data_IF_468600651048
#
_entry.id   IF_468600651048
#
_cell.length_a   1.000
_cell.length_b   1.000
_cell.length_c   1.000
_cell.angle_alpha   90.00
_cell.angle_beta   90.00
_cell.angle_gamma   90.00
#
_symmetry.space_group_name_H-M   'P 1'
#
loop_
_entity.id
_entity.type
_entity.pdbx_description
1 polymer ?
#
# COMPACT_ATOMS: atom_id res chain seq x y z
N UNK A 1 51.70 29.31 23.31
CA UNK A 1 50.63 30.23 23.83
C UNK A 1 49.36 30.07 23.40
N UNK A 2 49.22 29.89 21.39
CA UNK A 2 48.09 29.41 21.18
C UNK A 2 47.51 28.30 21.72
N UNK A 3 47.76 27.06 21.92
CA UNK A 3 47.83 25.52 22.64
C UNK A 3 47.34 25.81 24.01
N UNK A 4 47.77 26.69 24.48
CA UNK A 4 47.38 26.53 25.93
C UNK A 4 46.19 27.18 26.62
N UNK A 5 46.20 28.05 25.23
CA UNK A 5 44.47 29.39 25.13
C UNK A 5 43.37 28.82 24.87
N UNK A 6 43.70 27.93 24.21
CA UNK A 6 42.79 26.72 23.40
C UNK A 6 41.92 25.38 24.55
N UNK A 7 43.29 25.09 25.31
CA UNK A 7 42.79 24.00 26.41
C UNK A 7 41.77 25.06 27.73
N UNK A 8 42.80 25.94 27.72
CA UNK A 8 41.46 26.95 28.89
C UNK A 8 40.30 26.85 28.28
N UNK A 9 39.79 27.31 27.37
CA UNK A 9 38.99 27.77 26.61
C UNK A 9 38.04 26.33 26.51
N UNK A 10 38.27 25.76 26.03
CA UNK A 10 37.66 24.18 25.64
C UNK A 10 37.37 23.76 27.65
N UNK A 11 38.12 23.75 28.87
CA UNK A 11 37.91 23.72 30.20
C UNK A 11 36.78 24.91 30.48
N UNK A 12 37.23 26.45 29.92
CA UNK A 12 35.76 26.85 30.32
C UNK A 12 34.41 26.61 29.75
N UNK A 13 34.40 26.40 28.22
CA UNK A 13 33.20 25.78 27.69
C UNK A 13 32.31 24.56 28.00
N UNK A 14 33.58 24.13 29.18
CA UNK A 14 33.21 22.31 29.41
C UNK A 14 32.24 22.79 31.11
N UNK A 15 32.29 23.81 31.95
CA UNK A 15 31.77 24.13 32.71
C UNK A 15 30.08 24.63 32.48
N UNK A 16 30.27 25.33 31.32
CA UNK A 16 28.75 26.02 30.98
C UNK A 16 27.98 24.68 30.32
N UNK A 17 28.49 23.62 29.90
CA UNK A 17 27.75 22.40 29.12
C UNK A 17 27.24 21.68 30.50
N UNK A 18 28.23 21.67 31.34
CA UNK A 18 27.62 20.43 32.42
C UNK A 18 28.01 21.37 34.09
N UNK A 19 26.88 22.27 34.11
CA UNK A 19 27.04 22.81 35.51
C UNK A 19 27.06 22.22 36.65
N UNK A 20 26.57 20.72 36.58
CA UNK A 20 26.56 19.73 37.82
C UNK A 20 27.93 19.23 37.74
N UNK A 21 28.86 19.14 37.17
CA UNK A 21 30.23 18.22 36.96
C UNK A 21 31.11 18.94 38.01
N UNK A 22 31.73 18.22 39.12
CA UNK A 22 32.19 19.04 40.19
C UNK A 22 33.74 19.54 39.64
N UNK A 23 33.73 20.70 40.05
CA UNK A 23 34.77 21.64 39.67
C UNK A 23 36.06 21.58 40.45
N UNK A 24 36.95 21.12 39.93
CA UNK A 24 38.41 20.57 40.71
C UNK A 24 39.01 22.52 40.98
N UNK A 25 38.42 22.13 42.34
CA UNK A 25 38.81 23.11 42.92
C UNK A 25 40.67 23.15 43.39
N UNK A 26 41.43 23.95 43.16
CA UNK A 26 43.06 24.01 44.21
C UNK A 26 42.57 23.96 45.94
N UNK A 27 43.31 23.35 46.75
CA UNK A 27 42.95 23.26 48.14
C UNK A 27 43.48 24.32 48.46
N UNK A 28 44.84 25.12 47.82
CA UNK A 28 45.07 26.58 48.59
C UNK A 28 44.25 27.98 48.08
N UNK A 29 42.74 27.44 46.98
CA UNK A 29 42.31 28.54 46.87
C UNK A 29 41.32 28.24 47.89
N UNK A 30 41.18 29.86 48.81
CA UNK A 30 40.16 29.82 49.90
C UNK A 30 39.04 30.34 49.15
N UNK A 31 38.36 29.95 48.19
CA UNK A 31 37.15 29.94 47.51
C UNK A 31 36.02 29.69 48.04
N UNK A 32 35.19 30.76 48.73
CA UNK A 32 33.86 30.53 49.81
C UNK A 32 33.05 29.66 48.92
N UNK A 33 32.89 28.50 48.81
CA UNK A 33 31.79 27.92 48.45
C UNK A 33 30.41 28.26 49.15
N UNK A 34 29.39 29.19 48.20
CA UNK A 34 28.39 29.12 48.59
C UNK A 34 27.28 28.38 48.97
N UNK A 35 27.26 27.17 47.58
CA UNK A 35 26.47 25.89 47.82
C UNK A 35 26.76 25.15 48.67
N UNK A 36 27.57 24.81 49.68
CA UNK A 36 27.79 24.03 50.42
C UNK A 36 27.75 24.45 51.98
N UNK A 37 27.84 25.65 52.27
CA UNK A 37 27.66 26.48 53.61
C UNK A 37 26.32 25.78 54.30
N UNK A 38 26.40 26.40 55.49
CA UNK A 38 24.71 25.35 56.51
C UNK A 38 23.90 26.55 55.64
N UNK A 39 24.00 28.00 55.42
CA UNK A 39 23.12 28.82 55.07
C UNK A 39 23.12 28.67 53.51
N UNK A 40 23.27 27.59 53.19
CA UNK A 40 22.90 28.21 51.73
C UNK A 40 21.09 27.53 51.51
N UNK A 41 20.58 27.85 50.83
CA UNK A 41 19.10 27.78 50.71
C UNK A 41 19.12 25.80 50.76
N UNK A 42 18.42 25.34 51.57
CA UNK A 42 17.89 24.01 51.09
C UNK A 42 16.96 24.34 49.88
N UNK A 43 16.54 23.26 49.55
CA UNK A 43 15.71 22.98 48.25
C UNK A 43 14.39 23.87 48.99
N UNK A 44 13.74 24.78 48.21
CA UNK A 44 13.05 25.68 48.71
C UNK A 44 11.50 24.75 48.68
N UNK A 45 10.54 25.42 49.28
CA UNK A 45 9.37 24.84 49.30
C UNK A 45 8.92 23.72 48.06
N UNK A 46 8.69 24.60 46.77
CA UNK A 46 8.30 24.31 45.46
C UNK A 46 9.43 23.24 44.82
N UNK A 47 10.24 23.24 45.58
CA UNK A 47 11.36 22.21 44.54
C UNK A 47 11.05 20.52 45.35
N UNK A 48 10.96 20.78 46.44
CA UNK A 48 10.50 19.76 47.29
C UNK A 48 8.96 19.37 46.89
N UNK A 49 8.19 19.80 46.99
CA UNK A 49 6.89 19.83 46.20
C UNK A 49 6.38 18.80 44.33
N UNK A 50 7.69 19.84 43.74
CA UNK A 50 7.90 18.97 42.60
C UNK A 50 8.43 17.78 42.71
N UNK A 51 9.64 17.43 43.19
CA UNK A 51 9.79 16.18 43.43
C UNK A 51 8.89 14.93 44.07
N UNK A 52 7.60 15.74 44.68
CA UNK A 52 6.76 14.73 45.27
C UNK A 52 5.62 14.46 44.51
N UNK A 53 5.53 15.67 43.83
CA UNK A 53 4.15 15.19 42.48
C UNK A 53 5.44 14.14 41.13
N UNK A 54 6.19 14.89 40.61
CA UNK A 54 7.16 13.94 39.73
C UNK A 54 6.90 12.00 40.33
N UNK A 55 7.22 11.99 41.98
CA UNK A 55 7.15 10.90 42.21
C UNK A 55 6.17 10.13 42.94
N UNK A 56 4.47 10.75 42.17
CA UNK A 56 3.26 10.99 42.37
C UNK A 56 2.83 9.82 41.19
N UNK A 57 3.46 11.00 40.30
CA UNK A 57 3.35 10.97 38.51
C UNK A 57 4.07 9.60 38.17
N UNK A 58 5.10 9.09 38.71
CA UNK A 58 6.12 8.11 38.27
C UNK A 58 5.43 6.56 38.88
N UNK A 59 4.68 6.85 40.36
CA UNK A 59 4.17 5.74 40.82
C UNK A 59 2.53 5.36 39.66
N UNK A 60 1.55 6.60 39.68
CA UNK A 60 0.59 6.03 38.91
C UNK A 60 0.95 5.80 37.53
N UNK A 61 2.08 6.35 36.55
CA UNK A 61 3.09 5.41 35.37
C UNK A 61 2.84 4.02 35.66
N UNK A 62 3.27 3.68 36.81
CA UNK A 62 3.34 1.87 36.86
C UNK A 62 2.57 1.20 36.91
N UNK A 63 1.66 1.88 37.95
CA UNK A 63 0.40 1.33 37.98
C UNK A 63 -0.56 1.15 36.74
N UNK A 64 -0.84 2.20 36.09
CA UNK A 64 -1.20 2.41 34.47
C UNK A 64 -0.67 1.09 33.83
N UNK A 65 0.82 1.10 33.95
CA UNK A 65 1.70 0.13 33.04
C UNK A 65 1.09 -1.11 33.86
N UNK A 66 0.73 -1.35 34.72
CA UNK A 66 0.58 -3.40 35.22
C UNK A 66 -1.05 -3.00 34.81
N UNK A 67 -1.83 -2.18 34.48
CA UNK A 67 -3.02 -2.42 34.40
C UNK A 67 -3.66 -2.83 32.94
N UNK A 68 -2.96 -1.73 32.01
CA UNK A 68 -2.55 -1.85 30.53
C UNK A 68 -2.29 -3.59 30.29
N UNK A 69 -1.34 -4.21 30.93
CA UNK A 69 -0.74 -5.31 31.42
C UNK A 69 -1.62 -6.35 31.45
N UNK A 70 -2.57 -6.41 32.29
CA UNK A 70 -3.84 -7.26 32.80
C UNK A 70 -4.48 -7.39 31.64
N UNK A 71 -4.59 -5.99 30.91
CA UNK A 71 -6.23 -6.30 30.01
C UNK A 71 -5.81 -6.39 28.90
N UNK A 72 -4.15 -6.48 28.04
CA UNK A 72 -3.40 -6.86 27.21
C UNK A 72 -3.43 -8.35 27.34
N UNK A 73 -3.37 -8.98 28.32
CA UNK A 73 -2.86 -10.36 28.52
C UNK A 73 -4.21 -10.85 29.47
N UNK A 74 -5.38 -11.29 28.97
CA UNK A 74 -6.20 -12.14 30.01
C UNK A 74 -5.88 -13.53 30.15
N UNK A 75 -4.97 -14.31 29.24
CA UNK A 75 -4.38 -15.25 29.56
C UNK A 75 -3.64 -15.63 30.92
N UNK A 76 -2.89 -14.50 31.48
CA UNK A 76 -1.95 -14.22 32.80
C UNK A 76 -3.01 -14.18 33.75
N UNK A 77 -1.94 -16.12 34.75
CA UNK A 77 -2.91 -15.79 36.48
C UNK A 77 -2.73 -14.80 36.93
N UNK A 78 -4.01 -14.17 37.63
CA UNK A 78 -4.03 -12.98 38.37
C UNK A 78 -3.38 -13.15 39.72
N UNK A 79 -1.77 -12.66 39.66
CA UNK A 79 -1.46 -13.22 41.27
C UNK A 79 -1.77 -11.85 42.14
N UNK A 80 -2.46 -12.24 43.32
CA UNK A 80 -2.78 -11.25 44.22
C UNK A 80 -2.09 -11.53 45.30
N UNK A 81 -1.24 -10.81 46.21
CA UNK A 81 -0.01 -10.29 47.13
C UNK A 81 -0.61 -10.57 47.84
N UNK A 82 -2.14 -10.42 48.78
CA UNK A 82 -3.51 -10.42 49.71
C UNK A 82 -3.79 -11.75 49.66
N UNK A 83 -3.41 -12.44 51.00
CA UNK A 83 -4.00 -13.81 50.76
C UNK A 83 -5.64 -13.66 51.26
N UNK A 84 -6.11 -12.56 52.02
CA UNK A 84 -7.73 -12.17 52.15
C UNK A 84 -8.03 -11.61 51.20
N UNK A 85 -7.65 -11.49 49.56
CA UNK A 85 -8.02 -11.28 48.71
C UNK A 85 -9.04 -12.33 47.74
N UNK A 86 -10.45 -12.64 48.28
CA UNK A 86 -11.12 -13.28 48.14
C UNK A 86 -11.90 -13.41 47.03
N UNK A 87 -10.97 -13.31 45.31
CA UNK A 87 -11.76 -13.27 44.20
C UNK A 87 -12.51 -14.35 43.89
N UNK A 88 -13.77 -14.15 43.25
CA UNK A 88 -15.05 -15.27 42.73
C UNK A 88 -13.86 -15.16 41.54
N UNK A 89 -13.41 -16.15 41.43
CA UNK A 89 -12.61 -16.51 40.27
C UNK A 89 -13.63 -17.44 39.27
N UNK A 90 -14.29 -16.49 38.36
CA UNK A 90 -15.18 -17.02 37.16
C UNK A 90 -14.46 -17.84 36.09
N UNK A 91 -13.22 -18.15 35.93
CA UNK A 91 -12.93 -18.72 34.88
C UNK A 91 -12.22 -20.04 35.20
N UNK A 92 -11.98 -20.07 36.50
CA UNK A 92 -11.46 -21.64 37.55
C UNK A 92 -12.62 -21.84 38.21
N UNK A 93 -14.09 -21.91 38.06
CA UNK A 93 -14.64 -22.57 39.32
C UNK A 93 -15.38 -23.96 38.48
N UNK A 94 -15.97 -24.90 39.39
CA UNK A 94 -16.23 -26.13 38.76
C UNK A 94 -17.37 -26.33 38.04
N UNK A 95 -18.16 -24.93 38.18
CA UNK A 95 -19.37 -24.84 37.11
C UNK A 95 -18.82 -23.75 35.97
N UNK A 96 -17.97 -23.37 35.61
CA UNK A 96 -17.44 -22.34 34.61
C UNK A 96 -17.67 -23.65 33.68
N UNK A 97 -18.04 -23.53 32.63
CA UNK A 97 -17.91 -23.72 30.94
C UNK A 97 -16.68 -24.27 30.76
N UNK A 98 -16.53 -25.81 30.68
CA UNK A 98 -14.85 -26.18 30.15
C UNK A 98 -14.79 -25.58 28.58
N UNK A 99 -13.42 -24.54 28.64
CA UNK A 99 -13.06 -24.21 27.42
C UNK A 99 -12.74 -25.65 26.58
N UNK A 100 -13.68 -25.75 25.83
CA UNK A 100 -13.13 -26.79 24.49
C UNK A 100 -12.20 -25.70 24.05
N UNK A 101 -11.45 -25.88 24.28
CA UNK A 101 -9.75 -25.73 23.35
C UNK A 101 -9.53 -26.71 22.60
N UNK A 102 -10.56 -27.61 22.47
CA UNK A 102 -10.60 -28.84 21.27
C UNK A 102 -9.85 -28.01 19.91
N UNK A 103 -8.69 -28.05 20.12
CA UNK A 103 -8.22 -27.51 18.79
C UNK A 103 -8.37 -27.98 17.36
N UNK A 104 -9.42 -29.16 17.51
CA UNK A 104 -10.07 -29.72 16.50
C UNK A 104 -11.49 -28.77 16.06
N UNK A 105 -12.25 -28.38 17.01
CA UNK A 105 -13.60 -27.54 16.86
C UNK A 105 -12.79 -26.28 16.20
N UNK A 106 -11.23 -25.44 16.75
CA UNK A 106 -11.01 -24.42 16.06
C UNK A 106 -10.37 -24.30 14.75
N UNK A 107 -9.94 -25.47 14.42
CA UNK A 107 -9.70 -26.26 12.79
C UNK A 107 -11.03 -26.17 11.98
N UNK A 108 -11.84 -27.18 12.41
CA UNK A 108 -13.28 -26.80 11.96
C UNK A 108 -13.91 -25.79 11.50
N UNK A 109 -14.04 -24.80 12.57
CA UNK A 109 -14.42 -23.78 12.45
C UNK A 109 -14.17 -23.15 11.16
N UNK A 110 -12.41 -23.23 11.40
CA UNK A 110 -11.77 -22.17 10.82
C UNK A 110 -11.90 -22.86 8.93
N UNK A 111 -12.08 -24.23 8.75
CA UNK A 111 -11.91 -24.70 7.72
C UNK A 111 -13.30 -24.26 6.70
N UNK A 112 -14.58 -24.42 7.72
CA UNK A 112 -15.48 -23.83 7.60
C UNK A 112 -15.73 -22.60 6.66
N UNK A 113 -15.33 -21.76 7.75
CA UNK A 113 -15.11 -19.58 6.95
C UNK A 113 -14.13 -19.83 5.37
N UNK A 114 -12.80 -20.52 5.67
CA UNK A 114 -11.95 -21.08 4.89
C UNK A 114 -13.28 -21.53 3.39
N UNK A 115 -13.79 -22.34 3.38
CA UNK A 115 -14.76 -23.29 2.24
C UNK A 115 -15.55 -22.25 2.02
N UNK A 116 -16.68 -21.04 3.17
CA UNK A 116 -17.50 -20.20 2.62
C UNK A 116 -16.39 -18.86 1.77
N UNK A 117 -15.42 -18.47 2.56
CA UNK A 117 -14.76 -17.45 1.83
C UNK A 117 -14.47 -17.85 0.08
N UNK A 118 -14.29 -19.22 -0.21
CA UNK A 118 -14.24 -19.20 -1.84
C UNK A 118 -15.13 -19.03 -2.64
N UNK A 119 -16.47 -19.75 -1.56
CA UNK A 119 -17.72 -20.07 -2.14
C UNK A 119 -18.57 -18.12 -2.68
N UNK A 120 -18.03 -17.37 -1.76
CA UNK A 120 -18.41 -15.66 -1.97
C UNK A 120 -17.30 -15.03 -3.04
N UNK A 121 -15.88 -15.65 -3.09
CA UNK A 121 -15.18 -15.13 -3.52
C UNK A 121 -15.52 -15.25 -5.88
N UNK A 122 -15.71 -16.82 -5.61
CA UNK A 122 -16.69 -17.37 -6.99
C UNK A 122 -17.63 -16.80 -7.42
N UNK A 123 -18.68 -16.58 -6.34
CA UNK A 123 -20.33 -15.77 -6.74
C UNK A 123 -19.96 -14.19 -6.86
N UNK A 124 -19.09 -13.63 -6.28
CA UNK A 124 -18.98 -12.36 -6.43
C UNK A 124 -17.84 -12.04 -8.11
N UNK A 125 -17.10 -12.93 -8.11
CA UNK A 125 -16.52 -13.03 -9.66
C UNK A 125 -17.75 -13.37 -10.40
N UNK A 126 -18.55 -14.11 -10.48
CA UNK A 126 -19.52 -14.26 -11.50
C UNK A 126 -21.22 -13.49 -11.59
N UNK A 127 -20.97 -12.12 -10.71
CA UNK A 127 -21.38 -10.71 -10.34
C UNK A 127 -20.64 -9.89 -11.30
N UNK A 128 -19.11 -9.67 -11.06
CA UNK A 128 -18.76 -9.01 -11.92
C UNK A 128 -18.33 -8.92 -12.97
N UNK A 129 -18.62 -10.17 -13.58
CA UNK A 129 -18.02 -11.20 -14.84
C UNK A 129 -19.32 -11.45 -15.34
N UNK A 130 -20.87 -10.95 -15.98
CA UNK A 130 -21.81 -11.60 -16.35
C UNK A 130 -21.30 -12.12 -17.90
N UNK A 131 -20.23 -11.49 -18.58
CA UNK A 131 -19.80 -12.16 -19.67
C UNK A 131 -19.15 -13.54 -19.49
N UNK A 132 -18.30 -13.97 -18.63
CA UNK A 132 -18.00 -14.97 -18.39
C UNK A 132 -18.83 -16.19 -18.43
N UNK A 133 -18.46 -17.49 -18.92
CA UNK A 133 -19.34 -18.47 -18.86
C UNK A 133 -19.74 -19.17 -17.71
N UNK A 134 -20.72 -19.84 -16.63
CA UNK A 134 -20.75 -19.89 -15.14
C UNK A 134 -20.31 -21.49 -14.99
N UNK A 135 -19.33 -21.90 -14.81
CA UNK A 135 -18.62 -23.33 -14.42
C UNK A 135 -20.08 -24.16 -13.44
N UNK A 136 -20.71 -24.84 -14.26
CA UNK A 136 -22.03 -25.57 -13.61
C UNK A 136 -21.52 -27.16 -13.21
N UNK A 137 -21.65 -27.71 -12.20
CA UNK A 137 -21.73 -29.04 -12.22
C UNK A 137 -22.92 -29.62 -13.18
N UNK A 138 -22.45 -30.83 -13.67
CA UNK A 138 -22.76 -31.11 -14.32
C UNK A 138 -24.52 -32.36 -14.18
N UNK A 139 -24.46 -32.53 -12.65
CA UNK A 139 -25.53 -32.11 -12.01
C UNK A 139 -26.44 -31.94 -12.06
N UNK A 140 -26.54 -30.08 -11.72
CA UNK A 140 -26.90 -29.20 -12.18
C UNK A 140 -27.65 -28.88 -12.77
N UNK A 141 -29.23 -29.31 -13.20
CA UNK A 141 -30.19 -29.50 -14.18
C UNK A 141 -30.67 -27.95 -13.58
N UNK A 142 -29.98 -27.25 -14.54
CA UNK A 142 -30.57 -25.62 -14.90
C UNK A 142 -31.04 -25.73 -16.24
N UNK A 143 -32.07 -24.79 -16.56
CA UNK A 143 -32.66 -24.76 -18.08
C UNK A 143 -31.88 -23.40 -18.35
N UNK A 144 -30.78 -23.51 -19.60
CA UNK A 144 -30.48 -22.22 -19.78
C UNK A 144 -31.71 -21.60 -20.96
N UNK A 145 -32.15 -20.49 -20.09
CA UNK A 145 -33.13 -19.78 -21.13
C UNK A 145 -32.70 -18.83 -22.32
N UNK A 146 -31.36 -18.73 -22.21
CA UNK A 146 -30.58 -17.62 -23.05
C UNK A 146 -30.54 -18.52 -25.04
N UNK A 147 -30.21 -19.67 -24.47
CA UNK A 147 -29.62 -20.44 -25.86
C UNK A 147 -30.53 -21.78 -26.35
N UNK A 148 -31.88 -21.50 -25.35
CA UNK A 148 -33.00 -22.37 -25.76
C UNK A 148 -33.38 -21.76 -27.45
N UNK A 149 -33.82 -23.12 -28.34
CA UNK A 149 -34.09 -23.16 -29.24
C UNK A 149 -35.33 -21.53 -29.35
N UNK A 150 -36.29 -21.44 -28.70
CA UNK A 150 -37.20 -20.73 -28.40
C UNK A 150 -37.17 -19.30 -27.77
N UNK A 151 -35.64 -19.23 -27.86
CA UNK A 151 -35.50 -17.45 -26.83
C UNK A 151 -35.79 -16.68 -28.08
N UNK A 152 -35.50 -15.57 -28.38
CA UNK A 152 -35.80 -14.24 -29.39
C UNK A 152 -34.33 -14.90 -29.79
N UNK A 153 -34.37 -14.74 -30.93
CA UNK A 153 -33.01 -14.64 -31.64
C UNK A 153 -33.09 -13.10 -31.70
N UNK A 154 -31.81 -12.93 -31.35
CA UNK A 154 -31.74 -11.33 -31.54
C UNK A 154 -31.69 -11.06 -33.07
N UNK A 155 -32.79 -10.35 -33.62
CA UNK A 155 -32.43 -9.62 -34.83
C UNK A 155 -31.42 -8.91 -35.27
N UNK A 156 -30.41 -8.47 -34.12
CA UNK A 156 -29.47 -7.85 -34.11
C UNK A 156 -28.10 -8.46 -34.72
N UNK A 157 -28.16 -9.98 -35.01
CA UNK A 157 -26.96 -10.33 -35.34
C UNK A 157 -26.55 -9.36 -37.42
N UNK A 158 -27.66 -9.43 -37.62
CA UNK A 158 -27.57 -8.12 -39.04
C UNK A 158 -27.44 -7.29 -38.84
N UNK A 159 -27.31 -6.38 -38.19
CA UNK A 159 -27.31 -4.82 -37.30
C UNK A 159 -25.99 -5.47 -36.85
N UNK A 160 -25.63 -5.98 -36.25
CA UNK A 160 -23.88 -6.09 -35.82
C UNK A 160 -23.04 -6.42 -36.58
N UNK A 161 -23.37 -7.32 -37.96
CA UNK A 161 -22.63 -7.68 -39.12
C UNK A 161 -22.29 -6.42 -39.65
N UNK A 162 -23.70 -5.42 -39.97
CA UNK A 162 -23.59 -3.76 -40.88
C UNK A 162 -22.90 -2.99 -39.90
N UNK A 163 -22.96 -3.02 -38.37
CA UNK A 163 -21.90 -2.12 -37.42
C UNK A 163 -20.88 -2.46 -37.74
N UNK A 164 -20.22 -3.56 -37.71
CA UNK A 164 -18.97 -4.04 -38.00
C UNK A 164 -18.39 -3.96 -39.09
N UNK A 165 -18.90 -3.89 -40.11
CA UNK A 165 -18.57 -3.40 -41.52
C UNK A 165 -18.33 -2.00 -41.32
N UNK A 166 -19.10 -1.40 -41.13
CA UNK A 166 -19.34 0.40 -41.31
C UNK A 166 -18.14 0.75 -40.43
N UNK A 167 -17.67 0.09 -39.04
CA UNK A 167 -16.28 0.49 -37.96
C UNK A 167 -14.97 -0.21 -38.97
N UNK A 168 -15.06 -1.03 -39.90
CA UNK A 168 -14.04 -1.46 -40.32
C UNK A 168 -13.88 -0.31 -41.71
N UNK A 169 -14.70 0.33 -42.52
CA UNK A 169 -14.31 1.54 -43.22
C UNK A 169 -14.12 2.48 -42.79
N UNK A 170 -14.68 2.86 -41.42
CA UNK A 170 -14.55 4.10 -41.11
C UNK A 170 -13.07 4.08 -40.23
N UNK A 171 -12.41 3.32 -40.20
CA UNK A 171 -11.16 2.94 -39.10
C UNK A 171 -10.24 2.83 -40.90
N UNK A 172 -10.33 2.50 -41.78
CA UNK A 172 -9.93 2.71 -42.80
C UNK A 172 -9.65 3.85 -43.50
N UNK A 173 -11.01 4.68 -43.50
CA UNK A 173 -10.87 6.36 -44.12
C UNK A 173 -9.84 7.03 -42.62
N UNK A 174 -10.16 6.95 -41.72
CA UNK A 174 -9.36 7.07 -40.56
C UNK A 174 -8.04 7.19 -40.72
N UNK A 175 -7.49 6.35 -40.72
CA UNK A 175 -5.73 6.06 -41.42
C UNK A 175 -5.69 6.40 -42.69
N UNK A 176 -6.28 6.54 -43.60
CA UNK A 176 -5.96 7.59 -45.18
C UNK A 176 -5.95 9.17 -44.43
N UNK A 177 -6.88 9.63 -43.67
CA UNK A 177 -6.60 10.79 -42.99
C UNK A 177 -5.52 11.18 -42.18
N UNK A 178 -5.24 10.32 -41.43
CA UNK A 178 -4.37 10.51 -40.42
C UNK A 178 -2.88 10.59 -41.39
N UNK A 179 -2.59 9.49 -42.19
CA UNK A 179 -1.24 8.83 -42.76
C UNK A 179 -1.49 9.24 -44.43
N UNK A 180 -1.98 10.57 -44.87
CA UNK A 180 -1.93 11.13 -46.71
C UNK A 180 -0.30 10.63 -47.15
N UNK A 181 0.39 10.15 -46.48
CA UNK A 181 1.90 9.55 -47.19
C UNK A 181 2.13 8.16 -47.36
N UNK A 182 1.06 7.59 -46.82
CA UNK A 182 0.63 5.72 -47.35
C UNK A 182 0.35 5.59 -48.71
N UNK A 183 0.52 4.25 -49.31
CA UNK A 183 0.01 4.47 -50.49
C UNK A 183 -1.06 3.81 -50.52
N UNK A 184 -2.58 4.18 -50.90
CA UNK A 184 -3.71 3.90 -50.83
C UNK A 184 -3.87 2.54 -51.50
N UNK A 185 -4.19 1.33 -51.13
CA UNK A 185 -4.80 0.63 -51.79
C UNK A 185 -6.19 0.42 -52.12
N UNK A 186 -6.25 0.73 -53.77
CA UNK A 186 -7.28 0.75 -54.10
C UNK A 186 -7.91 -0.58 -55.33
N UNK A 187 -9.16 -0.67 -55.23
CA UNK A 187 -9.29 -1.69 -56.46
C UNK A 187 -9.00 -1.23 -57.45
N UNK A 188 -8.80 -2.00 -58.78
CA UNK A 188 -8.30 -2.21 -60.07
C UNK A 188 -9.79 -0.92 -60.96
N UNK A 189 -10.61 -1.42 -60.43
CA UNK A 189 -11.56 -0.69 -60.98
C UNK A 189 -12.20 0.62 -60.17
N UNK A 190 -11.57 1.04 -59.45
CA UNK A 190 -11.48 2.63 -59.06
C UNK A 190 -10.92 3.23 -59.73
N UNK A 191 -11.43 4.11 -61.10
CA UNK A 191 -10.93 5.30 -61.70
C UNK A 191 -10.40 6.17 -61.10
N UNK A 192 -9.49 6.70 -60.28
CA UNK A 192 -8.88 8.20 -59.57
C UNK A 192 -7.39 8.27 -60.49
N UNK A 193 -7.30 9.77 -60.42
CA UNK A 193 -6.50 10.37 -60.57
C UNK A 193 -5.70 10.91 -59.61
N UNK A 194 -4.08 10.03 -59.31
CA UNK A 194 -3.56 10.40 -58.13
C UNK A 194 -2.71 11.69 -58.29
N UNK A 195 -3.52 12.37 -57.44
CA UNK A 195 -2.50 14.25 -57.34
C UNK A 195 -1.48 14.27 -56.69
N UNK A 196 -0.78 13.28 -56.15
CA UNK A 196 0.38 13.26 -55.44
C UNK A 196 1.71 12.82 -56.24
N UNK A 197 1.55 12.14 -57.39
CA UNK A 197 2.31 12.15 -58.47
C UNK A 197 3.03 13.03 -59.13
N UNK A 198 3.81 13.82 -58.57
CA UNK A 198 4.24 15.48 -59.57
C UNK A 198 5.35 15.01 -60.36
N UNK A 199 5.14 14.52 -61.62
CA UNK A 199 6.55 13.58 -62.43
C UNK A 199 7.10 15.54 -62.44
N UNK A 200 8.17 15.33 -61.85
CA UNK A 200 9.18 16.12 -62.18
C UNK A 200 9.83 16.21 -63.84
N UNK A 201 9.09 16.75 -64.43
CA UNK A 201 9.75 16.58 -65.81
C UNK A 201 11.11 17.49 -65.91
N UNK A 202 12.07 17.25 -65.79
CA UNK A 202 13.51 17.34 -65.88
C UNK A 202 13.50 16.71 -67.45
N UNK A 203 13.91 17.41 -68.47
CA UNK A 203 14.24 17.48 -69.61
C UNK A 203 15.55 17.06 -69.51
N UNK A 204 16.44 16.19 -70.40
CA UNK A 204 17.04 16.80 -71.03
C UNK A 204 17.09 15.70 -72.37
N UNK A 205 17.09 16.63 -73.41
CA UNK A 205 17.43 16.47 -75.22
C UNK A 205 17.51 15.22 -75.55
N UNK A 206 16.61 14.84 -76.96
CA UNK A 206 17.20 14.44 -77.83
C UNK A 206 18.42 13.97 -78.64
N UNK A 207 19.11 13.30 -78.59
CA UNK A 207 20.27 13.05 -79.44
C UNK A 207 19.85 11.84 -80.13
N UNK A 208 19.64 12.09 -81.32
CA UNK A 208 19.29 11.05 -82.61
C UNK A 208 20.82 9.92 -82.73
N UNK A 209 20.80 9.18 -82.53
CA UNK A 209 21.96 8.73 -83.78
C UNK A 209 21.32 7.33 -84.50
N UNK A 210 21.53 6.90 -85.51
CA UNK A 210 21.12 6.04 -86.70
C UNK A 210 22.55 4.66 -86.89
N UNK A 211 22.06 3.88 -87.24
CA UNK A 211 22.43 2.87 -88.07
C UNK A 211 21.50 1.73 -87.47
N UNK A 212 20.77 0.76 -87.93
CA UNK A 212 20.92 -0.17 -89.08
C UNK A 212 21.42 -1.58 -88.79
N UNK A 213 20.47 -2.12 -89.62
CA UNK A 213 21.14 -3.57 -89.97
C UNK A 213 20.98 -5.03 -88.84
N UNK A 214 19.91 -5.52 -89.44
CA UNK A 214 19.31 -6.61 -90.49
C UNK A 214 20.02 -8.03 -89.98
N UNK A 215 19.04 -9.24 -90.33
CA UNK A 215 19.22 -10.71 -90.41
C UNK A 215 19.33 -11.57 -88.80
N UNK A 216 18.40 -12.28 -88.84
CA UNK A 216 17.95 -13.40 -90.07
C UNK A 216 16.38 -13.61 -88.89
#
# INVERSE_FOLDING_TARGET
MILEEARQLKEMAGFFLRPEAPVASDPTACARCYFSRYSAPTASEGELEDEMERKLILADAKNLKELADFYLHPEKPVVSTDATACGRNFFTRPSAPEYEDDEDDIDEERELILEEMKQLKTTAGWYMHPEKPVAVDSTACGRNFFTRPSAPISEDEEERELILEEMKQLKTTAGWYMHPEKPVAVDSTACGRNFFTHLQLLSPRTKRNVSSSLKR
#
